data_IF_888959738585
#
_entry.id   IF_888959738585
#
_cell.length_a   1.000
_cell.length_b   1.000
_cell.length_c   1.000
_cell.angle_alpha   90.00
_cell.angle_beta   90.00
_cell.angle_gamma   90.00
#
_symmetry.space_group_name_H-M   'P 1'
#
loop_
_entity.id
_entity.type
_entity.pdbx_description
1 polymer ?
#
# COMPACT_ATOMS: atom_id res chain seq x y z
N UNK A 1 -9.12 8.76 19.54
CA UNK A 1 -7.60 7.66 19.10
C UNK A 1 -7.96 6.41 19.26
N UNK A 2 -8.91 5.75 19.68
CA UNK A 2 -8.68 4.61 19.55
C UNK A 2 -8.92 3.42 18.37
N UNK A 3 -9.33 4.37 17.30
CA UNK A 3 -9.56 4.01 15.95
C UNK A 3 -7.94 3.61 15.02
N UNK A 4 -7.04 4.40 15.65
CA UNK A 4 -5.71 4.27 14.96
C UNK A 4 -4.95 3.63 15.37
N UNK A 5 -5.32 3.16 16.95
CA UNK A 5 -4.51 2.27 17.50
C UNK A 5 -4.94 0.43 17.32
N UNK A 6 -6.23 0.61 17.38
CA UNK A 6 -6.79 -0.33 16.88
C UNK A 6 -6.76 -0.70 15.55
N UNK A 7 -6.47 -0.21 14.36
CA UNK A 7 -5.78 -0.26 13.22
C UNK A 7 -4.19 -0.70 12.82
N UNK A 8 -3.83 -0.06 13.51
CA UNK A 8 -2.31 -0.50 13.96
C UNK A 8 -2.17 -1.51 14.30
N UNK A 9 -2.61 -2.42 15.54
CA UNK A 9 -2.54 -3.66 15.68
C UNK A 9 -2.87 -4.47 14.62
N UNK A 10 -4.19 -4.45 14.23
CA UNK A 10 -5.05 -5.22 12.87
C UNK A 10 -3.45 -5.40 11.47
N UNK A 11 -3.08 -4.64 11.57
CA UNK A 11 -1.86 -4.20 10.41
C UNK A 11 -0.43 -4.71 11.07
N UNK A 12 0.06 -5.28 12.20
CA UNK A 12 0.68 -6.03 12.33
C UNK A 12 0.56 -7.82 11.86
N UNK A 13 -1.13 -8.08 12.58
CA UNK A 13 -1.31 -9.61 11.88
C UNK A 13 -1.73 -9.50 10.79
N UNK A 14 -1.55 -8.77 10.11
CA UNK A 14 -1.76 -8.78 8.52
C UNK A 14 0.02 -8.59 7.60
N UNK A 15 0.39 -8.26 8.50
CA UNK A 15 2.39 -7.75 7.94
C UNK A 15 2.48 -9.36 8.16
N UNK A 16 2.04 -10.16 9.04
CA UNK A 16 2.37 -11.43 9.12
C UNK A 16 1.86 -12.56 8.53
N UNK A 17 0.60 -12.17 8.62
CA UNK A 17 -0.26 -13.47 7.78
C UNK A 17 0.29 -13.04 5.89
N UNK A 18 0.05 -11.62 5.57
CA UNK A 18 0.25 -11.89 4.28
C UNK A 18 1.10 -11.35 3.64
N UNK A 19 2.73 -11.25 4.69
CA UNK A 19 3.90 -11.47 3.76
C UNK A 19 4.17 -11.92 2.61
N UNK A 20 4.07 -13.13 2.27
CA UNK A 20 4.61 -14.25 1.36
C UNK A 20 3.91 -13.16 0.07
N UNK A 21 2.07 -13.14 0.09
CA UNK A 21 1.46 -12.33 -0.90
C UNK A 21 2.23 -11.23 -1.49
N UNK A 22 2.76 -10.10 -0.52
CA UNK A 22 3.49 -9.02 -0.93
C UNK A 22 4.62 -8.76 -1.29
N UNK A 23 5.40 -10.19 -0.56
CA UNK A 23 6.91 -10.45 -1.44
C UNK A 23 7.23 -10.80 -2.55
N UNK A 24 5.91 -12.28 -2.89
CA UNK A 24 5.23 -12.23 -4.25
C UNK A 24 5.09 -11.19 -5.17
N UNK A 25 4.22 -9.98 -4.92
CA UNK A 25 3.75 -9.06 -5.66
C UNK A 25 4.92 -8.15 -5.77
N UNK A 26 5.86 -7.82 -4.73
CA UNK A 26 6.67 -7.12 -4.99
C UNK A 26 8.06 -7.44 -5.97
N UNK A 27 8.20 -8.94 -5.88
CA UNK A 27 9.15 -9.39 -6.70
C UNK A 27 9.16 -9.34 -8.23
N UNK A 28 7.22 -9.68 -8.47
CA UNK A 28 6.75 -9.62 -9.99
C UNK A 28 6.75 -7.64 -10.17
N UNK A 29 6.83 -7.02 -9.55
CA UNK A 29 6.80 -5.76 -9.80
C UNK A 29 8.30 -5.30 -10.30
N UNK A 30 9.55 -5.99 -9.97
CA UNK A 30 10.46 -5.84 -10.08
C UNK A 30 11.43 -6.74 -11.59
N UNK A 31 10.73 -8.13 -11.84
CA UNK A 31 10.78 -9.10 -12.69
C UNK A 31 9.84 -9.24 -13.27
N UNK A 32 8.83 -9.01 -13.48
CA UNK A 32 7.22 -9.81 -14.38
C UNK A 32 7.32 -10.45 -14.33
N UNK A 33 7.81 -11.68 -13.16
CA UNK A 33 7.43 -12.76 -13.49
C UNK A 33 5.74 -13.07 -12.59
N UNK A 34 5.35 -14.26 -13.58
CA UNK A 34 3.79 -14.91 -13.31
C UNK A 34 3.60 -14.88 -11.77
N UNK A 35 2.61 -14.81 -11.25
CA UNK A 35 2.47 -15.10 -9.36
C UNK A 35 3.11 -16.83 -9.33
N UNK A 36 2.40 -17.60 -9.69
CA UNK A 36 3.02 -19.15 -9.79
C UNK A 36 4.74 -19.25 -10.05
N UNK A 37 5.34 -18.97 -10.72
CA UNK A 37 6.21 -18.43 -11.07
C UNK A 37 7.45 -18.30 -10.14
N UNK A 38 6.96 -16.63 -9.98
CA UNK A 38 7.66 -15.94 -8.64
C UNK A 38 7.58 -16.86 -7.48
N UNK A 39 6.32 -17.31 -6.96
CA UNK A 39 6.56 -18.08 -5.60
C UNK A 39 7.21 -19.26 -5.62
N UNK A 40 7.42 -20.26 -7.38
CA UNK A 40 8.48 -21.03 -7.47
C UNK A 40 10.07 -20.42 -6.91
N UNK A 41 10.25 -19.51 -7.76
CA UNK A 41 11.43 -19.59 -7.49
C UNK A 41 12.10 -18.61 -6.70
N UNK A 42 11.03 -18.07 -5.06
CA UNK A 42 10.91 -17.33 -4.07
C UNK A 42 11.64 -18.71 -2.98
N UNK A 43 10.55 -19.53 -3.31
CA UNK A 43 10.79 -20.62 -2.56
C UNK A 43 12.34 -21.55 -2.47
N UNK A 44 12.82 -21.49 -4.07
CA UNK A 44 13.76 -22.34 -3.99
C UNK A 44 15.09 -21.36 -4.23
N UNK A 45 14.45 -20.31 -4.06
CA UNK A 45 15.77 -18.77 -3.13
C UNK A 45 16.12 -19.37 -1.92
N UNK A 46 15.23 -19.60 -1.00
CA UNK A 46 15.35 -19.84 0.29
C UNK A 46 13.92 -20.57 1.47
N UNK A 47 13.44 -20.89 0.34
CA UNK A 47 12.50 -21.44 1.04
C UNK A 47 11.47 -21.15 1.80
N UNK A 48 10.58 -21.04 2.71
CA UNK A 48 9.56 -20.19 3.49
C UNK A 48 9.95 -19.03 3.77
N UNK A 49 11.21 -18.94 4.66
CA UNK A 49 11.57 -17.99 5.34
C UNK A 49 12.30 -16.48 4.08
N UNK A 50 12.21 -16.96 2.51
CA UNK A 50 12.33 -16.39 1.71
C UNK A 50 11.72 -14.90 1.70
N UNK A 51 9.91 -15.84 2.00
CA UNK A 51 8.52 -15.23 1.63
C UNK A 51 8.82 -13.68 3.23
N UNK A 52 9.08 -13.95 4.32
CA UNK A 52 9.26 -13.28 5.38
C UNK A 52 11.10 -12.05 5.29
N UNK A 53 11.29 -12.06 4.40
CA UNK A 53 12.58 -11.15 3.74
C UNK A 53 11.83 -10.00 3.90
N UNK A 54 12.42 -8.79 4.88
CA UNK A 54 12.00 -7.57 5.05
C UNK A 54 11.30 -7.40 6.50
N UNK A 55 10.75 -8.81 6.99
CA UNK A 55 9.94 -8.88 8.15
C UNK A 55 10.32 -6.88 8.79
N UNK A 56 11.27 -7.12 9.75
CA UNK A 56 11.01 -6.21 10.58
C UNK A 56 11.56 -4.84 9.78
N UNK A 57 11.56 -4.68 8.77
CA UNK A 57 11.02 -2.84 8.41
C UNK A 57 9.46 -3.26 7.70
N UNK A 58 8.75 -4.38 7.42
CA UNK A 58 7.27 -4.40 7.22
C UNK A 58 6.71 -4.20 8.46
N UNK A 59 6.93 -4.70 9.51
CA UNK A 59 6.49 -4.13 11.13
C UNK A 59 6.61 -3.40 11.27
N UNK A 60 7.46 -2.28 11.39
CA UNK A 60 7.66 -0.57 11.68
C UNK A 60 6.97 -0.07 10.63
N UNK A 61 7.00 0.17 8.99
CA UNK A 61 6.35 0.89 7.99
C UNK A 61 4.67 0.58 8.24
N UNK A 62 4.37 -0.77 8.09
CA UNK A 62 2.67 -1.09 7.68
C UNK A 62 1.67 -0.43 9.35
N UNK A 63 1.88 -0.50 10.27
CA UNK A 63 1.22 0.54 11.33
C UNK A 63 1.54 1.96 11.47
N UNK A 64 2.94 2.10 10.86
CA UNK A 64 2.87 3.49 11.03
C UNK A 64 2.08 4.36 9.58
N UNK A 65 2.08 3.74 8.30
CA UNK A 65 1.52 3.94 7.55
C UNK A 65 -0.02 4.19 7.44
N UNK A 66 -0.68 3.01 8.25
CA UNK A 66 -2.25 3.16 8.88
C UNK A 66 -2.52 4.12 9.30
N UNK A 67 -1.99 4.47 10.51
CA UNK A 67 -1.68 5.23 11.46
C UNK A 67 -1.53 7.02 10.44
N UNK A 68 -0.81 7.11 9.26
CA UNK A 68 -0.60 8.66 8.64
C UNK A 68 -1.58 8.76 8.05
N UNK A 69 -2.44 8.00 7.09
CA UNK A 69 -3.39 7.39 6.25
C UNK A 69 -4.89 8.43 7.78
N UNK A 70 -5.16 7.71 8.20
CA UNK A 70 -5.96 7.97 9.41
C UNK A 70 -5.78 9.55 9.89
N UNK A 71 -4.81 9.68 10.29
CA UNK A 71 -4.25 11.19 10.77
C UNK A 71 -4.48 11.96 9.62
N UNK A 72 -3.91 11.87 8.66
CA UNK A 72 -3.88 12.88 7.35
C UNK A 72 -5.43 13.03 7.28
N UNK A 73 -6.34 11.65 6.80
CA UNK A 73 -7.94 11.99 6.13
C UNK A 73 -8.72 13.07 7.49
N UNK A 74 -8.26 12.43 8.92
CA UNK A 74 -8.89 13.16 10.04
C UNK A 74 -8.87 14.66 10.13
N UNK A 75 -7.43 14.79 10.03
CA UNK A 75 -6.84 16.30 10.07
C UNK A 75 -7.05 16.71 8.79
N UNK A 76 -7.13 16.71 7.90
CA UNK A 76 -7.57 17.29 6.63
C UNK A 76 -8.94 17.54 6.64
N UNK A 77 -9.89 16.84 7.22
CA UNK A 77 -11.32 17.10 7.44
C UNK A 77 -11.70 18.02 8.50
N UNK A 78 -10.36 18.44 9.68
CA UNK A 78 -10.81 18.75 10.46
C UNK A 78 -10.58 20.27 10.65
N UNK A 79 -9.34 20.34 9.56
CA UNK A 79 -8.98 21.75 9.06
C UNK A 79 -9.77 22.13 7.86
N UNK A 80 -10.39 21.87 7.36
CA UNK A 80 -11.08 22.49 6.27
C UNK A 80 -12.62 22.83 6.84
N UNK A 81 -13.05 21.56 7.48
CA UNK A 81 -14.43 22.26 8.32
C UNK A 81 -14.16 23.19 9.64
N UNK A 82 -13.24 23.65 10.16
CA UNK A 82 -12.81 24.85 10.87
C UNK A 82 -12.95 26.13 10.33
N UNK A 83 -13.09 26.17 8.88
CA UNK A 83 -12.77 27.41 8.06
C UNK A 83 -14.81 27.58 7.56
N UNK A 84 -15.53 28.37 7.42
CA UNK A 84 -16.71 28.66 6.79
C UNK A 84 -16.74 29.00 5.86
N UNK A 85 -15.51 28.99 4.57
CA UNK A 85 -15.46 28.78 3.51
C UNK A 85 -15.05 27.40 2.79
N UNK A 86 -14.34 26.82 3.45
CA UNK A 86 -14.44 25.13 3.08
C UNK A 86 -15.11 24.23 3.23
N UNK A 87 -16.27 24.36 4.59
CA UNK A 87 -17.07 23.88 5.42
C UNK A 87 -17.60 23.06 4.15
N UNK A 88 -18.70 23.73 3.31
CA UNK A 88 -19.51 23.45 2.40
C UNK A 88 -18.62 22.40 1.14
N UNK A 89 -17.46 22.61 0.75
CA UNK A 89 -16.42 21.82 -0.40
C UNK A 89 -17.02 20.32 -0.47
N UNK A 90 -17.72 19.69 -1.09
CA UNK A 90 -17.73 18.65 -1.56
C UNK A 90 -16.77 17.82 -0.70
N UNK A 91 -16.90 16.38 -0.42
CA UNK A 91 -15.91 15.41 -0.06
C UNK A 91 -14.45 15.02 -0.58
N UNK A 92 -15.51 14.90 -2.04
CA UNK A 92 -14.07 14.90 -3.04
C UNK A 92 -12.65 15.78 -2.88
N UNK A 93 -12.93 17.13 -2.77
CA UNK A 93 -12.31 18.30 -2.59
C UNK A 93 -11.70 18.19 -1.31
N UNK A 94 -12.39 17.86 0.31
CA UNK A 94 -11.44 17.81 1.21
C UNK A 94 -10.58 16.17 1.15
N UNK A 95 -10.65 15.78 0.16
CA UNK A 95 -10.10 14.53 0.07
C UNK A 95 -8.72 14.45 -0.52
N UNK A 96 -8.71 15.81 -1.04
CA UNK A 96 -7.30 15.96 -2.44
C UNK A 96 -5.89 16.52 -1.25
N UNK A 97 -6.96 17.54 0.10
CA UNK A 97 -6.15 17.46 0.96
C UNK A 97 -5.20 16.59 1.75
N UNK A 98 -6.71 15.49 2.33
CA UNK A 98 -6.31 14.15 2.66
C UNK A 98 -4.47 13.89 2.23
N UNK A 99 -4.99 13.53 1.06
CA UNK A 99 -4.53 12.34 0.75
C UNK A 99 -3.40 13.51 -0.19
N UNK A 100 -2.95 15.19 -0.28
CA UNK A 100 -1.44 15.28 -0.08
C UNK A 100 -0.61 15.17 0.99
N UNK A 101 -1.37 15.05 2.46
CA UNK A 101 -0.61 15.12 3.78
C UNK A 101 -0.53 13.10 3.70
N UNK A 102 -1.29 12.38 3.21
CA UNK A 102 -0.91 11.36 3.63
C UNK A 102 0.58 10.59 2.26
N UNK A 103 0.53 11.54 1.11
CA UNK A 103 1.54 11.59 0.41
C UNK A 103 2.90 11.94 0.60
N UNK A 104 2.58 13.33 1.61
CA UNK A 104 3.96 13.79 2.60
C UNK A 104 4.45 12.84 3.46
N UNK A 105 3.59 12.40 4.02
CA UNK A 105 3.86 11.43 5.16
C UNK A 105 4.83 9.89 4.82
N UNK A 106 4.27 9.55 3.49
CA UNK A 106 4.78 8.62 2.78
C UNK A 106 6.09 9.06 2.23
N UNK A 107 6.51 9.84 2.00
CA UNK A 107 7.66 10.54 1.38
C UNK A 107 8.94 10.07 3.08
N UNK A 108 8.82 10.52 4.06
CA UNK A 108 9.15 10.00 5.64
C UNK A 108 9.22 8.64 5.55
N UNK A 109 8.39 8.05 5.54
CA UNK A 109 8.69 6.70 5.20
C UNK A 109 9.29 6.13 4.29
N UNK A 110 9.74 6.38 3.33
CA UNK A 110 10.30 5.60 2.15
C UNK A 110 11.65 5.35 2.95
N UNK A 111 12.72 5.33 3.06
CA UNK A 111 13.68 4.60 3.70
C UNK A 111 13.40 3.37 4.58
N UNK A 112 12.27 3.19 5.22
CA UNK A 112 12.00 1.81 5.91
C UNK A 112 11.31 0.64 4.51
N UNK A 113 10.12 2.04 3.75
CA UNK A 113 9.74 1.17 3.19
C UNK A 113 10.73 0.56 1.74
N UNK A 114 11.92 1.32 1.30
CA UNK A 114 13.06 1.13 0.56
C UNK A 114 13.40 -0.41 0.82
N UNK A 115 14.14 -0.58 2.06
CA UNK A 115 14.48 -1.57 3.29
C UNK A 115 13.72 -2.42 2.96
N UNK A 116 12.59 -2.42 3.10
CA UNK A 116 11.46 -3.42 2.88
C UNK A 116 11.53 -4.22 2.05
N UNK A 117 11.04 -3.19 0.88
CA UNK A 117 10.90 -3.63 -0.70
C UNK A 117 12.29 -4.37 -1.28
N UNK A 118 13.56 -3.60 -0.89
CA UNK A 118 14.48 -4.15 -1.39
C UNK A 118 15.00 -5.53 -1.33
N UNK A 119 14.93 -6.11 0.10
CA UNK A 119 14.95 -7.36 0.39
C UNK A 119 13.66 -8.20 0.20
N UNK A 120 12.54 -7.70 0.10
CA UNK A 120 11.57 -8.35 -0.29
C UNK A 120 11.82 -8.86 -2.22
N UNK A 121 11.97 -8.19 -2.77
CA UNK A 121 12.27 -8.37 -4.34
C UNK A 121 14.31 -8.98 -4.22
N UNK A 122 14.91 -8.55 -3.98
CA UNK A 122 16.69 -9.28 -3.79
C UNK A 122 17.05 -10.42 -3.14
N UNK A 123 16.34 -10.45 -1.71
CA UNK A 123 16.20 -11.36 -0.93
C UNK A 123 17.26 -10.71 0.31
N UNK A 124 18.68 -11.96 0.63
CA UNK A 124 19.42 -11.89 1.89
C UNK A 124 20.19 -10.53 1.23
N UNK A 125 20.79 -10.76 0.00
CA UNK A 125 21.58 -9.87 -0.96
C UNK A 125 21.18 -8.09 -0.94
N UNK A 126 20.09 -7.76 -0.82
CA UNK A 126 19.32 -6.45 -0.56
C UNK A 126 20.01 -5.44 0.21
N UNK A 127 20.48 -6.09 1.29
CA UNK A 127 21.23 -5.22 2.30
C UNK A 127 22.23 -4.68 1.97
N UNK A 128 22.85 -5.45 0.94
CA UNK A 128 24.38 -5.37 0.63
C UNK A 128 24.74 -4.40 -0.70
N UNK A 129 22.97 -4.82 -1.63
CA UNK A 129 23.03 -3.31 -2.43
C UNK A 129 23.13 -1.88 -2.43
N UNK A 130 22.02 -1.93 -0.28
CA UNK A 130 21.69 -1.12 -0.13
C UNK A 130 22.71 -0.09 0.61
N UNK A 131 23.52 -1.07 1.14
CA UNK A 131 24.93 -0.36 1.50
C UNK A 131 26.17 -0.18 0.80
N UNK A 132 26.25 -0.86 -0.70
CA UNK A 132 26.83 0.11 -1.79
C UNK A 132 26.52 1.21 -2.35
N UNK A 133 24.88 1.02 -2.11
CA UNK A 133 24.19 2.33 -3.07
C UNK A 133 24.88 3.63 -2.34
N UNK A 134 24.35 3.03 -0.77
CA UNK A 134 24.57 5.10 0.27
C UNK A 134 25.91 4.77 0.46
N UNK A 135 27.09 3.82 0.05
CA UNK A 135 28.35 4.07 0.28
C UNK A 135 28.28 4.84 -1.52
N UNK A 136 28.23 4.73 -2.54
CA UNK A 136 28.57 5.48 -3.39
C UNK A 136 27.71 6.87 -3.92
N UNK A 137 26.65 6.89 -3.66
CA UNK A 137 25.37 7.93 -3.78
C UNK A 137 24.77 8.50 -2.66
N UNK A 138 25.44 8.16 -1.10
CA UNK A 138 25.15 8.43 0.09
C UNK A 138 23.72 8.19 0.32
N UNK A 139 23.45 8.38 1.80
CA UNK A 139 21.94 8.50 2.68
C UNK A 139 20.85 8.37 1.90
N UNK A 140 20.81 9.64 0.87
CA UNK A 140 19.54 9.98 0.08
C UNK A 140 19.19 9.39 -0.98
N UNK A 141 19.76 8.10 -0.95
CA UNK A 141 19.65 6.62 -1.84
C UNK A 141 18.73 6.43 -0.92
N UNK A 142 17.82 6.21 0.03
CA UNK A 142 16.94 5.64 0.78
C UNK A 142 15.69 6.34 0.27
N UNK A 143 15.79 7.40 -0.22
CA UNK A 143 14.49 8.36 -0.52
C UNK A 143 14.25 7.81 -2.36
N UNK A 144 15.14 7.41 -2.96
CA UNK A 144 14.62 6.98 -4.04
C UNK A 144 13.43 6.38 -4.76
N UNK A 145 12.59 6.43 -5.47
CA UNK A 145 11.40 6.39 -5.40
C UNK A 145 10.13 7.03 -4.90
N UNK A 146 10.37 8.09 -4.05
CA UNK A 146 9.81 9.02 -2.84
C UNK A 146 8.53 9.60 -3.72
N UNK A 147 9.06 10.13 -4.87
CA UNK A 147 8.10 10.94 -5.85
C UNK A 147 7.20 9.60 -5.86
N UNK A 148 7.18 9.12 -6.96
CA UNK A 148 6.56 7.77 -7.56
C UNK A 148 5.86 7.32 -6.47
N UNK A 149 6.44 7.02 -5.22
CA UNK A 149 5.51 6.40 -4.14
C UNK A 149 4.22 7.15 -3.09
N UNK A 150 5.03 8.76 -4.18
CA UNK A 150 4.12 9.87 -3.32
C UNK A 150 2.70 9.67 -4.12
N UNK A 151 3.21 9.87 -5.62
CA UNK A 151 2.47 10.35 -6.92
C UNK A 151 1.45 8.82 -6.66
N UNK A 152 2.43 7.52 -6.23
CA UNK A 152 0.84 6.34 -6.36
C UNK A 152 -0.09 6.29 -5.22
N UNK A 153 0.88 7.02 -3.86
CA UNK A 153 -0.67 7.14 -3.13
C UNK A 153 -1.30 7.99 -3.28
N UNK A 154 -1.22 9.33 -3.89
CA UNK A 154 -2.61 10.51 -4.10
C UNK A 154 -3.28 9.50 -5.68
N UNK A 155 -2.65 9.33 -6.32
CA UNK A 155 -3.70 8.33 -7.29
C UNK A 155 -4.19 6.90 -7.09
N UNK A 156 -3.49 6.36 -5.77
CA UNK A 156 -4.28 5.20 -5.44
C UNK A 156 -5.69 5.79 -4.41
N UNK A 157 -5.10 6.58 -3.36
CA UNK A 157 -5.84 7.56 -2.26
C UNK A 157 -7.10 7.88 -3.12
N UNK A 158 -6.97 9.06 -3.97
CA UNK A 158 -8.73 9.58 -4.54
C UNK A 158 -9.20 9.11 -5.55
N UNK A 159 -9.10 7.91 -6.22
CA UNK A 159 -9.75 7.03 -6.76
C UNK A 159 -10.97 6.33 -6.01
N UNK A 160 -10.21 5.45 -5.11
CA UNK A 160 -10.54 4.73 -3.72
C UNK A 160 -11.39 5.75 -3.06
N UNK A 161 -11.45 6.57 -2.57
CA UNK A 161 -12.59 7.08 -1.92
C UNK A 161 -13.56 8.12 -2.53
N UNK A 162 -13.24 8.32 -3.86
CA UNK A 162 -14.37 9.09 -4.85
C UNK A 162 -16.07 7.78 -4.77
N UNK A 163 -14.84 6.66 -5.55
CA UNK A 163 -15.56 5.41 -5.68
C UNK A 163 -16.61 4.76 -4.43
N UNK A 164 -15.72 4.94 -3.42
CA UNK A 164 -15.93 4.10 -2.11
C UNK A 164 -17.48 5.05 -1.77
N UNK A 165 -17.52 6.63 -1.77
CA UNK A 165 -18.83 7.53 -1.11
C UNK A 165 -20.06 7.99 -2.49
N UNK A 166 -19.31 7.32 -3.96
CA UNK A 166 -20.36 7.32 -5.38
C UNK A 166 -20.95 6.07 -4.86
N UNK A 167 -20.50 4.86 -4.51
CA UNK A 167 -20.90 3.76 -4.03
C UNK A 167 -21.90 3.66 -3.22
N UNK A 168 -21.40 3.91 -2.29
CA UNK A 168 -22.12 4.07 -0.39
C UNK A 168 -22.93 5.15 -0.98
N UNK A 169 -23.44 6.08 -1.77
CA UNK A 169 -24.49 7.23 -1.84
C UNK A 169 -25.79 6.23 -2.67
N UNK A 170 -25.38 5.43 -4.05
CA UNK A 170 -26.06 5.14 -5.04
C UNK A 170 -26.29 3.89 -4.78
N UNK A 171 -25.45 2.45 -3.73
CA UNK A 171 -26.01 1.96 -3.10
C UNK A 171 -27.11 1.78 -2.07
N UNK A 172 -28.45 1.46 -2.13
CA UNK A 172 -29.25 1.74 -0.96
C UNK A 172 -28.69 0.93 0.55
N UNK A 173 -28.98 1.61 1.53
CA UNK A 173 -28.60 0.68 3.26
C UNK A 173 -29.61 -0.29 3.12
N UNK A 174 -28.93 -1.46 4.17
CA UNK A 174 -29.83 -2.46 3.95
C UNK A 174 -29.23 -2.47 5.76
N UNK A 175 -30.84 -3.19 6.70
CA UNK A 175 -31.22 -3.02 8.09
C UNK A 175 -30.54 -3.95 8.83
N UNK A 176 -30.55 -5.15 7.85
CA UNK A 176 -29.93 -6.03 8.41
C UNK A 176 -28.60 -5.87 8.72
N UNK A 177 -27.83 -6.94 9.93
CA UNK A 177 -26.21 -6.30 10.32
C UNK A 177 -25.37 -7.17 9.21
N UNK A 178 -25.71 -8.78 8.61
CA UNK A 178 -24.93 -9.10 7.77
C UNK A 178 -25.34 -8.62 5.99
N UNK A 179 -26.33 -7.91 5.72
CA UNK A 179 -26.29 -7.19 4.82
C UNK A 179 -25.41 -5.72 4.61
N UNK A 180 -25.66 -5.17 5.70
CA UNK A 180 -24.42 -3.92 5.72
C UNK A 180 -23.31 -4.27 5.63
N UNK A 181 -22.86 -5.24 6.24
CA UNK A 181 -21.60 -5.67 6.75
C UNK A 181 -21.53 -6.21 5.09
N UNK A 182 -22.05 -7.02 4.71
CA UNK A 182 -21.56 -7.19 2.69
C UNK A 182 -21.49 -6.50 2.09
N UNK A 183 -22.38 -5.71 1.92
CA UNK A 183 -22.42 -3.89 1.40
C UNK A 183 -21.23 -3.30 1.52
N UNK A 184 -20.74 -3.25 2.73
CA UNK A 184 -19.62 -2.45 2.80
C UNK A 184 -18.19 -2.95 2.41
N UNK A 185 -17.99 -4.50 2.43
CA UNK A 185 -17.08 -5.32 1.93
C UNK A 185 -17.28 -4.96 0.05
N UNK A 186 -18.21 -5.17 -0.26
CA UNK A 186 -18.55 -5.38 -1.45
C UNK A 186 -17.91 -4.06 -2.24
N UNK A 187 -18.37 -2.51 -1.41
CA UNK A 187 -17.68 -1.55 -1.74
C UNK A 187 -16.46 -1.12 -1.69
N UNK A 188 -15.91 -1.59 -0.35
CA UNK A 188 -14.52 -1.27 -0.10
C UNK A 188 -13.89 -2.34 -1.16
N UNK A 189 -13.82 -3.38 -1.79
CA UNK A 189 -13.29 -4.49 -2.56
C UNK A 189 -13.56 -3.91 -3.77
N UNK A 190 -14.61 -3.05 -4.06
CA UNK A 190 -14.33 -2.66 -5.88
C UNK A 190 -14.01 -1.05 -6.15
N UNK A 191 -14.17 -0.27 -4.49
CA UNK A 191 -12.65 1.14 -4.32
C UNK A 191 -11.42 0.61 -4.59
N UNK A 192 -11.06 -0.78 -3.89
CA UNK A 192 -9.49 -1.53 -3.83
C UNK A 192 -9.46 -1.97 -5.27
N UNK A 193 -9.82 -2.28 -6.31
CA UNK A 193 -10.02 -2.90 -7.11
C UNK A 193 -9.52 -1.60 -8.00
N UNK A 194 -10.30 -0.59 -8.12
CA UNK A 194 -10.21 0.71 -9.21
C UNK A 194 -8.95 1.22 -8.50
N UNK A 195 -8.89 1.66 -7.46
CA UNK A 195 -7.20 2.09 -6.70
C UNK A 195 -6.18 0.99 -7.68
N UNK A 196 -6.32 0.41 -7.45
CA UNK A 196 -5.13 -0.63 -7.33
C UNK A 196 -5.26 -0.82 -8.88
N UNK A 197 -5.72 -0.66 -9.83
CA UNK A 197 -5.85 -1.11 -11.29
C UNK A 197 -5.24 0.41 -11.81
N UNK A 198 -6.33 1.66 -11.29
CA UNK A 198 -5.00 3.03 -11.83
C UNK A 198 -3.57 3.16 -11.35
N UNK A 199 -3.51 2.83 -9.72
CA UNK A 199 -2.29 3.46 -9.79
C UNK A 199 -1.07 1.96 -10.01
N UNK A 200 -1.19 1.62 -10.24
CA UNK A 200 -0.38 0.36 -10.66
C UNK A 200 0.83 0.35 -11.17
N UNK A 201 0.77 0.87 -12.14
CA UNK A 201 1.95 1.06 -13.33
C UNK A 201 2.91 2.38 -12.63
N UNK A 202 2.28 2.98 -11.71
CA UNK A 202 3.16 4.08 -10.79
C UNK A 202 4.24 2.87 -9.87
N UNK A 203 3.11 1.76 -9.43
CA UNK A 203 3.91 1.35 -8.69
C UNK A 203 4.88 0.31 -8.76
N UNK A 204 4.78 -0.11 -9.93
CA UNK A 204 5.65 -0.76 -11.13
C UNK A 204 7.27 -0.29 -11.23
N UNK A 205 6.83 1.02 -11.21
CA UNK A 205 7.88 1.85 -12.11
C UNK A 205 8.77 2.29 -10.36
N UNK A 206 7.84 2.65 -9.43
CA UNK A 206 8.39 2.71 -8.42
C UNK A 206 9.36 2.13 -7.52
N UNK A 207 8.48 0.48 -7.50
CA UNK A 207 9.49 -0.75 -6.98
C UNK A 207 10.72 -0.59 -8.07
N UNK A 208 10.43 -0.48 -8.77
CA UNK A 208 11.01 -1.05 -9.87
C UNK A 208 12.73 -0.37 -9.95
N UNK A 209 12.57 0.98 -10.38
CA UNK A 209 13.64 2.28 -9.55
C UNK A 209 14.12 1.89 -8.10
N UNK A 210 13.21 1.82 -6.87
CA UNK A 210 13.68 1.92 -5.95
C UNK A 210 14.35 0.87 -5.22
N UNK A 211 14.29 -0.74 -5.90
CA UNK A 211 15.08 -1.92 -5.79
C UNK A 211 16.07 -1.97 -6.75
N UNK A 212 16.24 -0.90 -7.61
CA UNK A 212 17.46 -1.01 -8.68
C UNK A 212 19.10 -1.25 -7.79
N UNK A 213 19.92 -1.92 -8.26
CA UNK A 213 21.21 -2.00 -8.09
C UNK A 213 21.90 -0.79 -8.00
N UNK A 214 21.69 0.19 -9.13
CA UNK A 214 22.40 1.39 -9.32
C UNK A 214 21.48 2.61 -9.65
N UNK A 215 21.77 3.89 -8.98
CA UNK A 215 20.93 4.92 -9.70
C UNK A 215 20.61 5.19 -11.03
N UNK A 216 19.06 4.36 -11.37
CA UNK A 216 18.29 4.73 -12.38
C UNK A 216 17.38 5.78 -12.78
N UNK A 217 17.11 6.96 -13.42
CA UNK A 217 15.95 7.66 -13.75
C UNK A 217 14.75 7.39 -14.04
N UNK A 218 13.20 8.03 -13.80
CA UNK A 218 12.10 7.15 -14.17
C UNK A 218 12.35 7.04 -15.89
N UNK A 219 12.80 7.95 -16.73
CA UNK A 219 12.51 7.62 -17.94
C UNK A 219 12.78 6.40 -18.26
N UNK A 220 14.22 5.94 -18.02
CA UNK A 220 15.04 4.66 -17.80
C UNK A 220 14.44 3.68 -17.53
N UNK A 221 14.01 3.72 -16.01
CA UNK A 221 13.14 2.67 -15.83
C UNK A 221 11.97 2.20 -16.14
N UNK A 222 11.03 3.40 -17.51
CA UNK A 222 9.83 3.40 -17.41
C UNK A 222 10.51 2.58 -18.74
N UNK A 223 10.97 2.93 -19.76
CA UNK A 223 11.85 2.43 -21.18
C UNK A 223 12.29 1.15 -20.87
N UNK A 224 12.90 0.53 -20.04
CA UNK A 224 13.36 -0.92 -19.45
C UNK A 224 12.58 -1.77 -19.49
N UNK A 225 11.41 -1.32 -18.46
CA UNK A 225 10.17 -2.23 -18.30
C UNK A 225 9.50 -2.81 -19.40
N UNK A 226 9.07 -1.14 -20.04
CA UNK A 226 8.41 -1.56 -21.26
C UNK A 226 8.87 -2.36 -22.64
N UNK A 227 10.85 -2.14 -22.94
CA UNK A 227 11.25 -2.81 -23.59
C UNK A 227 11.38 -4.49 -23.15
N UNK A 228 11.63 -4.82 -22.04
CA UNK A 228 11.20 -6.14 -21.74
C UNK A 228 9.94 -6.34 -21.63
N UNK A 229 8.44 -6.09 -21.14
CA UNK A 229 7.29 -6.60 -20.51
C UNK A 229 6.31 -6.19 -22.01
N UNK A 230 6.37 -4.85 -22.30
CA UNK A 230 5.40 -4.10 -23.45
C UNK A 230 4.84 -3.22 -22.28
N UNK A 231 4.05 -2.67 -23.09
CA UNK A 231 3.32 -1.57 -22.40
C UNK A 231 1.84 -2.10 -21.24
N UNK A 232 1.47 -2.85 -21.87
CA UNK A 232 0.47 -4.08 -21.39
C UNK A 232 0.85 -4.56 -19.63
N UNK A 233 2.52 -4.96 -20.45
CA UNK A 233 2.96 -5.86 -18.77
C UNK A 233 3.61 -4.96 -17.79
N UNK A 234 3.79 -3.22 -18.23
CA UNK A 234 3.91 -2.30 -17.22
C UNK A 234 2.40 -1.92 -16.62
N UNK A 235 1.42 -1.70 -17.03
CA UNK A 235 0.43 -1.35 -16.53
C UNK A 235 -0.57 -2.65 -16.00
N UNK A 236 -0.23 -3.69 -16.12
CA UNK A 236 -0.93 -4.92 -15.43
C UNK A 236 0.15 -5.99 -14.56
N UNK A 237 1.43 -5.48 -14.49
CA UNK A 237 1.93 -6.81 -14.05
C UNK A 237 2.06 -6.57 -12.73
N UNK A 238 1.93 -7.92 -11.70
CA UNK A 238 1.85 -8.29 -10.00
C UNK A 238 -0.09 -7.70 -10.02
N UNK A 239 -0.71 -7.13 -10.85
CA UNK A 239 -2.17 -6.62 -10.08
C UNK A 239 -3.29 -7.64 -9.85
N UNK A 240 -3.20 -8.68 -10.44
CA UNK A 240 -3.95 -9.84 -9.85
C UNK A 240 -3.32 -10.66 -8.53
N UNK A 241 -2.35 -10.41 -8.23
CA UNK A 241 -1.76 -10.35 -6.81
C UNK A 241 -2.10 -9.86 -5.97
N UNK A 242 -2.28 -7.89 -6.57
CA UNK A 242 -2.42 -7.33 -5.38
C UNK A 242 -3.82 -7.65 -5.44
N UNK A 243 -4.86 -7.89 -5.97
CA UNK A 243 -5.91 -7.46 -6.22
C UNK A 243 -6.33 -8.36 -4.71
N UNK A 244 -5.86 -9.90 -4.97
CA UNK A 244 -6.25 -10.97 -4.17
C UNK A 244 -6.16 -10.29 -2.72
N UNK A 245 -3.94 -10.29 -2.52
CA UNK A 245 -3.73 -9.52 -1.51
C UNK A 245 -4.73 -8.52 -1.19
N UNK A 246 -5.13 -7.24 -1.47
CA UNK A 246 -5.75 -6.19 -0.89
C UNK A 246 -7.37 -6.75 -0.28
N UNK A 247 -7.99 -8.23 -0.98
CA UNK A 247 -8.93 -8.67 -0.97
C UNK A 247 -9.03 -9.14 0.67
N UNK A 248 -8.36 -10.11 0.47
CA UNK A 248 -7.69 -10.98 1.94
C UNK A 248 -7.26 -10.03 3.09
N UNK A 249 -6.85 -9.21 2.37
CA UNK A 249 -6.45 -7.99 3.47
C UNK A 249 -8.10 -7.61 3.87
N UNK A 250 -8.44 -6.99 3.34
CA UNK A 250 -9.72 -6.17 3.63
C UNK A 250 -10.56 -7.32 4.61
N UNK A 251 -10.80 -8.62 4.34
CA UNK A 251 -11.40 -9.64 4.92
C UNK A 251 -11.14 -9.62 6.11
N UNK A 252 -9.53 -9.80 6.14
CA UNK A 252 -8.93 -10.12 7.93
C UNK A 252 -8.94 -8.25 8.37
N UNK A 253 -9.08 -7.58 7.76
CA UNK A 253 -9.12 -6.46 8.56
C UNK A 253 -11.01 -6.13 9.47
N UNK A 254 -11.85 -6.88 8.54
CA UNK A 254 -13.07 -6.57 9.24
C UNK A 254 -13.13 -7.51 10.42
N UNK A 255 -12.95 -8.56 10.28
CA UNK A 255 -12.93 -9.66 10.94
C UNK A 255 -11.72 -9.21 12.52
N UNK A 256 -10.88 -8.80 12.51
CA UNK A 256 -9.49 -8.15 13.38
C UNK A 256 -10.13 -7.27 14.33
N UNK A 257 -10.51 -5.52 13.10
CA UNK A 257 -11.05 -4.66 13.74
C UNK A 257 -12.37 -5.41 14.69
N UNK A 258 -13.04 -5.89 14.25
CA UNK A 258 -14.55 -6.32 15.21
C UNK A 258 -13.83 -6.86 16.52
N UNK A 259 -13.10 -8.29 16.41
CA UNK A 259 -12.23 -8.61 17.87
C UNK A 259 -11.65 -7.37 18.19
N UNK A 260 -11.18 -6.73 18.27
CA UNK A 260 -10.23 -5.91 18.69
C UNK A 260 -11.28 -4.22 19.49
N UNK A 261 -11.94 -4.34 18.90
CA UNK A 261 -13.20 -3.07 19.25
C UNK A 261 -14.07 -4.26 20.39
N UNK A 262 -14.42 -5.25 20.20
CA UNK A 262 -15.19 -6.35 21.30
C UNK A 262 -14.06 -6.15 22.02
N UNK A 263 -12.71 -6.26 22.36
CA UNK A 263 -11.75 -6.58 23.67
C UNK A 263 -11.58 -5.29 24.25
N UNK A 264 -11.49 -3.78 23.66
CA UNK A 264 -11.10 -2.92 23.71
C UNK A 264 -12.41 -1.92 24.47
N UNK A 265 -13.33 -1.97 23.87
CA UNK A 265 -14.43 -1.40 24.47
C UNK A 265 -15.74 -2.19 25.14
N UNK A 266 -15.60 -3.75 25.33
CA UNK A 266 -15.82 -4.08 26.81
C UNK A 266 -15.30 -4.55 27.91
N UNK A 267 -14.22 -4.04 27.76
CA UNK A 267 -12.77 -4.07 28.78
C UNK A 267 -13.47 -2.43 29.45
N UNK A 268 -14.10 -1.56 28.95
CA UNK A 268 -14.67 0.04 29.23
C UNK A 268 -15.78 -0.39 30.34
N UNK A 269 -16.85 -1.05 30.27
CA UNK A 269 -18.22 -1.62 30.83
C UNK A 269 -17.52 -2.26 31.75
#
# INVERSE_FOLDING_TARGET
>A
MGGGVAGASAMVIQVLTLMPLRTTMNYQYKFGTSMTESVVILYKDGGPRRYYRGLAPALIQGPLSRFGDTASNAGALALLDSNPSTVHLPIAVKTLLASSFSAVFRMFLTPVDTLKTTLQTQGQSGTDILRQRMRNHGVVTLWYGSIANAVATFVGHYPWFTTYNYLQATIPRRDKMSERLMRNALIGFISSVVSDTISNSIRVLKTYRQTHPERISYMQSAKEIVARDGVVGWMTRGLKTRILTNGLQGIMFSVLWKLFEDMIFKKQR
#
